data_IF_228080382758
#
_entry.id   IF_228080382758
#
_cell.length_a   1.000
_cell.length_b   1.000
_cell.length_c   1.000
_cell.angle_alpha   90.00
_cell.angle_beta   90.00
_cell.angle_gamma   90.00
#
_symmetry.space_group_name_H-M   'P 1'
#
loop_
_entity.id
_entity.type
_entity.pdbx_description
1 polymer ?
#
# COMPACT_ATOMS: atom_id res chain seq x y z
N UNK A 1 -21.96 2.02 -10.89
CA UNK A 1 -20.84 1.07 -10.21
C UNK A 1 -19.86 0.64 -11.34
N UNK A 2 -19.96 -0.03 -12.06
CA UNK A 2 -18.87 -0.92 -13.00
C UNK A 2 -17.48 0.28 -12.79
N UNK A 3 -17.37 1.73 -13.38
CA UNK A 3 -16.30 2.91 -13.68
C UNK A 3 -15.29 2.90 -12.01
N UNK A 4 -15.94 2.10 -11.17
CA UNK A 4 -15.32 2.50 -9.88
C UNK A 4 -14.24 1.61 -9.62
N UNK A 5 -14.96 0.31 -9.66
CA UNK A 5 -13.82 -0.86 -10.08
C UNK A 5 -12.48 -1.24 -10.76
N UNK A 6 -12.93 0.00 -11.91
CA UNK A 6 -11.38 -0.11 -13.04
C UNK A 6 -10.53 1.15 -12.33
N UNK A 7 -10.92 2.35 -11.58
CA UNK A 7 -10.01 2.97 -10.91
C UNK A 7 -9.44 2.15 -9.58
N UNK A 8 -9.84 1.69 -8.61
CA UNK A 8 -9.71 0.85 -7.18
C UNK A 8 -8.45 0.05 -7.34
N UNK A 9 -7.42 -0.37 -8.75
CA UNK A 9 -6.76 -1.64 -8.67
C UNK A 9 -5.32 -0.40 -8.77
N UNK A 10 -5.08 0.37 -9.55
CA UNK A 10 -3.79 1.01 -10.00
C UNK A 10 -3.64 2.31 -8.83
N UNK A 11 -5.09 3.06 -8.79
CA UNK A 11 -5.14 4.09 -8.01
C UNK A 11 -4.67 4.04 -6.62
N UNK A 12 -5.35 2.52 -6.18
CA UNK A 12 -5.34 2.01 -4.81
C UNK A 12 -3.69 2.26 -4.34
N UNK A 13 -3.15 1.54 -5.06
CA UNK A 13 -1.76 1.09 -4.97
C UNK A 13 -0.88 2.40 -4.82
N UNK A 14 -0.94 3.15 -5.80
CA UNK A 14 -0.39 4.41 -5.58
C UNK A 14 -0.81 5.11 -4.60
N UNK A 15 -1.73 5.51 -4.19
CA UNK A 15 -2.61 6.23 -3.10
C UNK A 15 -1.54 4.90 -1.64
N UNK A 16 -1.61 4.08 -1.73
CA UNK A 16 -0.94 3.13 -0.43
C UNK A 16 0.65 3.47 -0.56
N UNK A 17 1.16 3.49 -1.88
CA UNK A 17 2.86 4.43 -1.72
C UNK A 17 2.65 5.41 -1.27
N UNK A 18 1.68 7.05 -1.58
CA UNK A 18 2.07 8.03 -1.18
C UNK A 18 1.47 8.12 0.02
N UNK A 19 0.98 7.89 0.75
CA UNK A 19 0.36 7.66 2.68
C UNK A 19 1.63 6.68 3.35
N UNK A 20 2.71 5.75 2.34
CA UNK A 20 3.95 5.55 2.77
C UNK A 20 4.48 6.12 3.10
N UNK A 21 4.83 7.31 2.60
CA UNK A 21 5.71 8.18 2.36
C UNK A 21 5.41 9.34 3.45
N UNK A 22 4.09 9.34 3.86
CA UNK A 22 3.67 10.11 5.16
C UNK A 22 4.45 9.55 6.54
N UNK A 23 3.62 10.73 7.36
CA UNK A 23 4.71 10.19 8.82
C UNK A 23 3.72 8.42 9.21
N UNK A 24 4.97 7.69 10.03
CA UNK A 24 4.59 6.44 10.12
C UNK A 24 4.14 6.33 11.78
N UNK A 25 5.73 6.31 12.65
CA UNK A 25 5.96 6.57 13.76
C UNK A 25 6.44 8.26 13.91
N UNK A 26 5.91 8.31 15.17
CA UNK A 26 6.55 9.79 16.16
C UNK A 26 7.05 9.01 17.77
N UNK A 27 8.05 10.03 18.01
CA UNK A 27 8.31 9.45 19.66
C UNK A 27 7.99 11.40 20.04
N UNK A 28 6.98 11.24 21.22
CA UNK A 28 6.55 12.12 21.45
C UNK A 28 7.28 13.09 22.20
N UNK A 29 6.89 14.43 22.74
CA UNK A 29 7.78 15.39 23.22
C UNK A 29 7.88 15.06 24.61
N UNK A 30 7.18 14.56 25.41
CA UNK A 30 6.82 14.41 26.81
C UNK A 30 8.25 13.80 27.26
N UNK A 31 8.69 12.97 26.34
CA UNK A 31 9.83 12.15 27.18
C UNK A 31 11.21 12.72 28.00
N UNK A 32 11.03 12.10 28.91
CA UNK A 32 12.21 12.80 30.03
C UNK A 32 13.53 12.69 29.54
N UNK A 33 14.00 14.35 28.96
CA UNK A 33 15.63 13.93 28.17
C UNK A 33 15.19 14.40 26.36
N UNK A 34 14.59 14.28 26.04
CA UNK A 34 14.43 14.25 24.52
C UNK A 34 14.31 12.99 24.14
N UNK A 35 14.28 12.58 22.56
CA UNK A 35 15.02 12.17 21.60
C UNK A 35 15.36 11.97 21.03
N UNK A 36 17.40 11.43 20.95
CA UNK A 36 17.93 11.38 20.04
C UNK A 36 18.52 12.91 19.55
N UNK A 37 18.08 13.76 18.55
CA UNK A 37 18.00 14.85 18.16
C UNK A 37 17.16 15.47 18.77
N UNK A 38 15.95 15.80 19.01
CA UNK A 38 14.67 16.71 19.71
C UNK A 38 14.90 16.73 21.41
N UNK A 39 14.96 17.86 21.52
CA UNK A 39 15.06 18.76 22.67
C UNK A 39 13.34 18.01 23.60
N UNK A 40 13.51 18.09 25.03
CA UNK A 40 11.96 18.11 25.90
C UNK A 40 11.56 19.12 25.04
N UNK A 41 9.94 18.79 24.87
CA UNK A 41 8.71 19.24 23.72
C UNK A 41 9.20 19.40 22.37
N UNK A 42 10.06 18.22 22.11
CA UNK A 42 9.70 18.29 20.35
C UNK A 42 10.16 16.41 20.47
N UNK A 43 9.09 16.59 18.75
CA UNK A 43 8.78 15.22 18.04
C UNK A 43 10.03 15.03 17.30
N UNK A 44 10.42 13.55 16.84
CA UNK A 44 10.97 12.59 16.14
C UNK A 44 9.98 12.05 15.48
N UNK A 45 10.12 12.24 13.98
CA UNK A 45 8.96 11.58 13.32
C UNK A 45 9.72 10.38 12.05
N UNK A 46 9.36 9.62 11.76
CA UNK A 46 9.46 8.70 11.10
C UNK A 46 8.68 8.66 9.84
N UNK A 47 9.04 8.33 8.25
CA UNK A 47 8.47 8.46 7.61
C UNK A 47 8.24 6.69 7.27
N UNK A 48 7.84 6.54 6.23
CA UNK A 48 8.20 4.69 5.54
C UNK A 48 9.58 4.83 5.20
N UNK A 49 9.45 6.26 4.17
CA UNK A 49 10.31 5.92 3.23
C UNK A 49 11.93 6.01 4.27
N UNK A 50 11.91 6.68 5.35
CA UNK A 50 12.76 6.88 6.52
C UNK A 50 13.14 5.28 6.74
N UNK A 51 12.31 4.13 7.44
CA UNK A 51 12.21 3.30 7.40
C UNK A 51 13.19 2.14 6.92
N UNK A 52 12.50 2.90 5.06
CA UNK A 52 12.88 1.37 4.11
C UNK A 52 14.61 2.08 3.87
N UNK A 53 15.02 3.18 4.15
CA UNK A 53 16.27 3.57 3.94
C UNK A 53 17.17 3.53 4.69
N UNK A 54 16.91 3.60 6.09
CA UNK A 54 17.52 3.83 6.94
C UNK A 54 17.77 5.47 7.07
N UNK A 55 17.16 6.66 7.24
CA UNK A 55 17.09 7.88 6.92
C UNK A 55 17.47 8.64 7.89
N UNK A 56 17.63 9.28 8.43
CA UNK A 56 17.26 10.76 9.10
C UNK A 56 15.90 10.52 9.53
N UNK A 57 15.27 10.78 9.99
CA UNK A 57 13.73 11.36 11.03
C UNK A 57 13.72 12.70 10.96
N UNK A 58 12.31 13.13 10.37
CA UNK A 58 12.35 14.44 10.86
C UNK A 58 12.02 15.22 12.13
N UNK A 59 12.81 16.07 12.59
CA UNK A 59 12.82 16.75 14.18
C UNK A 59 12.43 18.49 14.03
N UNK A 60 11.12 18.80 15.14
CA UNK A 60 10.66 19.78 15.21
C UNK A 60 12.05 20.66 15.32
N UNK A 61 12.14 21.73 14.26
CA UNK A 61 13.19 22.60 13.99
C UNK A 61 13.32 23.44 15.47
N UNK A 62 12.69 23.88 16.16
CA UNK A 62 12.27 25.15 17.37
C UNK A 62 12.94 24.35 18.75
N UNK A 63 13.33 23.01 18.57
CA UNK A 63 13.27 21.81 19.55
C UNK A 63 14.65 21.00 19.59
N UNK A 64 15.47 21.09 18.67
CA UNK A 64 16.80 20.53 18.19
C UNK A 64 17.92 20.54 19.69
N UNK A 65 18.21 19.49 19.97
CA UNK A 65 19.34 19.86 20.84
C UNK A 65 20.97 20.27 20.53
N UNK A 66 21.22 20.47 21.38
CA UNK A 66 22.87 21.24 20.91
C UNK A 66 23.52 20.39 20.19
N UNK A 67 24.45 20.36 19.50
CA UNK A 67 25.19 19.57 18.64
C UNK A 67 25.88 18.45 19.71
N UNK A 68 26.42 18.78 20.72
CA UNK A 68 27.09 18.18 21.68
C UNK A 68 26.27 17.28 22.27
N UNK A 69 24.87 17.04 22.39
CA UNK A 69 24.00 16.37 23.30
C UNK A 69 22.98 15.42 22.24
N UNK A 70 23.33 16.05 20.93
CA UNK A 70 22.93 14.87 20.35
C UNK A 70 22.93 13.70 20.12
N UNK A 71 22.01 12.83 20.14
CA UNK A 71 22.03 11.40 20.05
C UNK A 71 21.67 11.01 18.92
N UNK A 72 22.57 9.71 18.45
CA UNK A 72 21.99 8.95 16.87
C UNK A 72 19.80 8.55 17.25
N UNK A 73 19.32 8.94 16.24
CA UNK A 73 17.84 8.77 15.92
C UNK A 73 18.22 7.90 15.16
N UNK A 74 18.88 7.47 14.09
CA UNK A 74 19.06 6.91 12.97
C UNK A 74 18.60 5.61 13.04
N UNK A 75 17.61 5.15 12.66
CA UNK A 75 17.49 3.51 12.41
C UNK A 75 17.98 2.96 11.39
N UNK A 76 18.52 1.85 11.05
CA UNK A 76 19.29 1.24 10.99
C UNK A 76 18.09 0.75 8.95
N UNK A 77 18.22 0.76 7.85
CA UNK A 77 17.65 -0.01 6.71
C UNK A 77 16.35 -0.90 7.55
N UNK A 78 15.05 -1.14 7.10
CA UNK A 78 14.31 -2.19 7.62
C UNK A 78 13.71 -2.83 6.19
N UNK A 79 13.88 -3.90 5.93
CA UNK A 79 14.26 -4.56 4.65
C UNK A 79 12.63 -4.85 4.93
N UNK A 80 12.05 -5.04 5.75
CA UNK A 80 10.45 -5.53 5.51
C UNK A 80 9.40 -4.07 4.81
N UNK A 81 10.37 -3.06 5.25
CA UNK A 81 9.41 -1.71 4.40
C UNK A 81 10.03 -1.43 3.52
N UNK A 82 11.54 -1.35 3.18
CA UNK A 82 11.77 -2.12 1.34
C UNK A 82 11.16 -2.89 0.80
N UNK A 83 10.71 -4.68 1.22
CA UNK A 83 9.58 -4.85 0.55
C UNK A 83 8.23 -4.57 0.37
N UNK A 84 7.84 -3.56 1.06
CA UNK A 84 6.49 -3.13 0.75
C UNK A 84 6.52 -2.18 -0.04
N UNK A 85 8.04 -1.53 -0.57
CA UNK A 85 8.00 -0.52 -1.72
C UNK A 85 7.94 -1.76 -2.90
N UNK A 86 8.76 -2.37 -2.93
CA UNK A 86 8.97 -3.48 -4.04
C UNK A 86 7.52 -3.92 -4.30
N UNK A 87 6.63 -4.32 -3.42
CA UNK A 87 5.35 -5.30 -3.53
C UNK A 87 4.42 -4.49 -4.35
N UNK A 88 4.09 -2.88 -3.66
CA UNK A 88 3.33 -1.72 -4.47
C UNK A 88 3.65 -1.79 -5.96
N UNK A 89 5.21 -1.26 -6.25
CA UNK A 89 5.60 -0.59 -7.42
C UNK A 89 5.23 -2.11 -8.28
N UNK A 90 5.65 -3.33 -7.93
CA UNK A 90 5.33 -4.44 -8.66
C UNK A 90 3.78 -4.86 -8.94
N UNK A 91 2.95 -4.32 -7.65
CA UNK A 91 1.73 -4.41 -8.11
C UNK A 91 1.00 -3.80 -9.01
N UNK A 92 1.42 -2.37 -8.84
CA UNK A 92 1.15 -1.40 -9.74
C UNK A 92 1.29 -1.78 -11.31
N UNK A 93 2.81 -1.97 -11.96
CA UNK A 93 3.27 -2.68 -12.97
C UNK A 93 2.53 -3.97 -13.22
N UNK A 94 2.03 -4.47 -12.64
CA UNK A 94 1.11 -6.38 -12.79
C UNK A 94 -0.12 -5.47 -12.53
N UNK A 95 -0.88 -4.73 -12.30
CA UNK A 95 -2.51 -4.08 -12.54
C UNK A 95 -2.30 -3.45 -13.91
N UNK A 96 -1.72 -2.33 -14.72
CA UNK A 96 -1.56 -1.80 -15.46
C UNK A 96 -1.22 -3.28 -16.85
N UNK A 97 -0.07 -3.75 -16.41
CA UNK A 97 0.49 -4.73 -18.02
C UNK A 97 -0.19 -6.26 -18.47
N UNK A 98 -0.72 -6.46 -17.29
CA UNK A 98 -1.52 -7.38 -17.09
C UNK A 98 -2.96 -7.56 -17.60
N UNK A 99 -3.32 -7.91 -19.31
CA UNK A 99 -4.28 -7.76 -20.00
C UNK A 99 -5.65 -8.73 -19.60
N UNK A 100 -4.99 -9.76 -18.81
CA UNK A 100 -6.05 -10.97 -18.37
C UNK A 100 -6.91 -10.35 -16.92
N UNK A 101 -7.93 -9.88 -17.01
CA UNK A 101 -8.69 -9.54 -15.85
C UNK A 101 -8.48 -10.30 -14.81
N UNK A 102 -8.92 -11.68 -14.83
CA UNK A 102 -9.03 -12.77 -13.81
C UNK A 102 -6.98 -12.78 -13.02
N UNK A 103 -6.37 -12.96 -14.04
CA UNK A 103 -5.21 -13.45 -13.60
C UNK A 103 -4.60 -11.67 -13.17
N UNK A 104 -5.01 -10.82 -13.46
CA UNK A 104 -4.25 -9.20 -12.79
C UNK A 104 -5.23 -8.82 -11.01
N UNK A 105 -6.47 -9.28 -11.43
CA UNK A 105 -6.96 -9.22 -9.57
C UNK A 105 -6.66 -10.07 -8.87
N UNK A 106 -6.16 -11.64 -9.16
CA UNK A 106 -5.97 -12.45 -8.00
C UNK A 106 -4.32 -11.99 -8.09
N UNK A 107 -3.60 -11.67 -8.58
CA UNK A 107 -2.28 -11.05 -8.25
C UNK A 107 -2.32 -10.20 -7.57
N UNK A 108 -2.96 -9.36 -7.93
CA UNK A 108 -2.69 -7.52 -6.98
C UNK A 108 -3.58 -8.34 -5.78
N UNK A 109 -4.39 -8.55 -5.66
CA UNK A 109 -4.73 -8.64 -4.65
C UNK A 109 -4.24 -9.82 -3.58
N UNK A 110 -3.00 -10.87 -4.11
CA UNK A 110 -2.38 -11.71 -3.25
C UNK A 110 -1.02 -10.54 -2.49
N UNK A 111 -0.43 -9.72 -3.62
CA UNK A 111 0.35 -8.82 -3.44
C UNK A 111 0.20 -7.47 -2.23
N UNK A 112 -1.02 -7.47 -2.46
CA UNK A 112 -1.82 -5.94 -1.46
C UNK A 112 -1.57 -6.75 -0.02
N UNK A 113 -2.18 -8.18 0.13
CA UNK A 113 -2.42 -8.54 0.89
C UNK A 113 -1.15 -9.10 1.45
N UNK A 114 0.45 -9.48 1.10
CA UNK A 114 1.15 -9.43 1.33
C UNK A 114 2.18 -8.76 2.00
N UNK A 115 1.80 -7.21 1.32
CA UNK A 115 2.24 -5.94 1.98
C UNK A 115 1.90 -5.51 3.14
N UNK A 116 0.47 -5.51 3.23
CA UNK A 116 -0.44 -5.17 4.61
C UNK A 116 0.25 -5.76 5.73
N UNK A 117 0.65 -7.56 5.39
CA UNK A 117 1.48 -7.71 6.88
C UNK A 117 2.53 -7.47 6.65
N UNK A 118 3.47 -7.28 6.17
CA UNK A 118 4.78 -7.03 5.64
C UNK A 118 5.11 -5.80 6.38
N UNK A 119 3.90 -4.78 6.18
CA UNK A 119 3.46 -3.20 6.73
C UNK A 119 3.51 -3.71 8.58
N UNK A 120 2.27 -4.48 8.76
CA UNK A 120 2.33 -4.80 10.21
C UNK A 120 3.29 -5.16 10.85
N UNK A 121 4.36 -6.47 10.78
CA UNK A 121 5.40 -6.99 11.31
C UNK A 121 6.07 -5.69 11.16
N UNK A 122 6.46 -5.06 10.40
CA UNK A 122 7.53 -4.45 10.29
C UNK A 122 6.74 -2.92 11.00
N UNK A 123 5.98 -2.40 11.29
CA UNK A 123 5.84 -1.15 12.57
C UNK A 123 5.94 -2.13 13.77
N UNK A 124 5.34 -3.47 14.32
CA UNK A 124 5.49 -3.88 15.68
C UNK A 124 7.17 -3.82 15.99
N UNK A 125 8.01 -4.49 14.69
CA UNK A 125 9.50 -4.19 14.96
C UNK A 125 9.91 -3.11 15.17
N UNK A 126 9.32 -2.15 14.26
CA UNK A 126 10.04 -0.37 14.23
C UNK A 126 9.89 0.15 16.14
N UNK A 127 8.33 -0.65 16.48
CA UNK A 127 8.47 0.01 17.83
C UNK A 127 8.69 -0.20 18.43
N UNK A 128 9.46 -1.72 18.76
CA UNK A 128 9.92 -2.01 19.48
C UNK A 128 11.30 -1.93 20.03
N UNK A 129 11.64 -1.41 18.72
CA UNK A 129 12.91 -0.85 18.53
C UNK A 129 13.52 0.32 19.05
N UNK A 130 12.45 1.25 18.64
CA UNK A 130 12.34 2.72 18.95
C UNK A 130 12.49 2.90 20.82
N UNK A 131 11.42 1.97 21.20
CA UNK A 131 11.10 1.94 22.65
C UNK A 131 12.16 1.60 23.82
N UNK A 132 13.04 0.56 22.78
CA UNK A 132 14.50 0.26 23.22
C UNK A 132 15.41 1.69 23.61
N UNK A 133 15.60 1.75 22.31
CA UNK A 133 16.34 2.91 22.30
C UNK A 133 15.77 4.39 22.97
N UNK A 134 14.31 4.16 23.02
CA UNK A 134 14.30 5.85 24.02
C UNK A 134 14.36 5.45 25.78
N UNK A 135 14.13 4.05 26.29
CA UNK A 135 14.56 3.49 27.33
C UNK A 135 16.67 3.95 27.62
N UNK A 136 16.73 3.47 27.14
CA UNK A 136 18.08 3.59 26.62
C UNK A 136 19.37 5.04 26.69
N UNK A 137 17.91 6.05 26.15
CA UNK A 137 17.80 7.50 25.95
C UNK A 137 17.78 8.69 27.36
N UNK A 138 16.96 8.02 28.11
CA UNK A 138 16.37 8.21 29.24
C UNK A 138 17.08 9.23 30.12
N UNK A 139 17.57 10.33 30.74
CA UNK A 139 18.02 10.45 31.22
C UNK A 139 17.85 10.49 32.67
N UNK A 140 16.33 10.77 32.98
CA UNK A 140 15.58 11.05 34.22
C UNK A 140 14.20 9.66 34.72
N UNK A 141 13.90 10.03 35.77
CA UNK A 141 12.75 9.12 35.75
C UNK A 141 11.56 9.12 34.78
N UNK A 142 10.75 7.85 34.51
CA UNK A 142 10.02 8.64 33.88
C UNK A 142 8.24 9.22 34.57
N UNK A 143 7.39 9.84 33.87
CA UNK A 143 6.23 10.22 34.57
C UNK A 143 5.67 9.15 35.54
N UNK A 144 5.08 9.39 37.11
CA UNK A 144 4.40 8.27 37.62
C UNK A 144 3.29 7.79 36.69
N UNK A 145 3.23 6.08 36.50
CA UNK A 145 1.79 5.67 35.88
C UNK A 145 1.95 5.88 34.18
N UNK A 146 3.11 5.68 33.40
CA UNK A 146 3.36 6.35 32.20
C UNK A 146 4.47 5.41 31.87
N UNK A 147 4.28 4.34 30.68
CA UNK A 147 5.70 3.81 30.50
C UNK A 147 5.89 4.19 28.76
N UNK A 148 7.21 3.83 28.65
CA UNK A 148 7.92 3.94 27.26
C UNK A 148 7.44 4.19 26.26
N UNK A 149 6.63 2.84 26.03
CA UNK A 149 5.44 3.01 25.07
C UNK A 149 4.00 3.73 24.81
N UNK A 150 4.13 4.48 26.30
CA UNK A 150 2.97 6.07 25.77
C UNK A 150 3.48 7.02 25.23
N UNK A 151 5.37 6.96 25.15
CA UNK A 151 5.61 8.18 24.02
C UNK A 151 6.30 7.49 22.69
N UNK A 152 5.38 6.53 22.51
CA UNK A 152 5.62 5.89 21.02
C UNK A 152 4.34 5.63 20.13
N UNK A 153 4.37 7.05 19.23
CA UNK A 153 2.50 6.63 19.17
C UNK A 153 2.75 6.41 17.15
N UNK A 154 2.17 5.39 16.71
CA UNK A 154 1.77 5.06 15.29
C UNK A 154 0.86 6.26 14.81
N UNK A 155 1.48 6.99 14.05
CA UNK A 155 0.93 7.84 13.45
C UNK A 155 0.00 7.68 12.13
N UNK A 156 -0.74 8.33 11.52
CA UNK A 156 -1.82 8.23 10.29
C UNK A 156 -1.50 7.69 9.17
N UNK A 157 -0.39 8.14 8.48
CA UNK A 157 0.44 7.24 7.68
C UNK A 157 0.37 5.91 7.78
N UNK A 158 0.67 5.49 8.53
CA UNK A 158 0.94 3.84 9.07
C UNK A 158 -0.71 3.43 8.59
N UNK A 159 -1.64 3.97 9.47
CA UNK A 159 -2.78 3.00 9.47
C UNK A 159 -3.78 3.49 8.27
N UNK A 160 -3.20 4.54 7.60
CA UNK A 160 -4.21 4.94 6.16
C UNK A 160 -3.28 4.06 4.92
N UNK A 161 -2.42 3.64 4.96
CA UNK A 161 -1.19 3.25 4.09
C UNK A 161 -1.85 0.90 4.55
N UNK A 162 -1.96 0.77 5.66
CA UNK A 162 -2.32 -0.43 5.60
C UNK A 162 -4.33 -0.26 5.35
N UNK A 163 -4.75 0.47 5.39
CA UNK A 163 -6.30 0.45 5.21
C UNK A 163 -6.56 0.59 3.93
N UNK A 164 -6.05 1.45 2.95
CA UNK A 164 -5.54 1.10 1.75
C UNK A 164 -5.27 0.43 1.15
N UNK A 165 -3.89 -0.56 1.49
CA UNK A 165 -3.80 -1.72 1.25
C UNK A 165 -5.25 -3.21 1.32
N UNK A 166 -5.34 -2.71 2.47
CA UNK A 166 -6.60 -4.13 2.84
C UNK A 166 -7.67 -3.78 1.93
N UNK A 167 -7.85 -2.61 1.78
CA UNK A 167 -9.43 -2.28 0.88
C UNK A 167 -8.73 -2.61 -0.84
N UNK A 168 -7.69 -2.56 -1.24
CA UNK A 168 -7.01 -3.06 -2.51
C UNK A 168 -7.23 -4.81 -2.54
N UNK A 169 -6.76 -5.22 -1.33
CA UNK A 169 -6.56 -6.83 -1.40
C UNK A 169 -8.29 -7.23 -1.51
N UNK A 170 -9.12 -6.90 -0.90
CA UNK A 170 -10.32 -6.80 -0.81
C UNK A 170 -11.11 -6.78 -1.94
N UNK A 171 -11.11 -5.21 -2.64
CA UNK A 171 -11.53 -5.33 -3.25
C UNK A 171 -11.48 -5.70 -4.86
N UNK A 172 -9.89 -6.44 -4.98
CA UNK A 172 -9.27 -7.18 -6.12
C UNK A 172 -9.72 -8.50 -5.57
N UNK A 173 -9.68 -9.30 -4.58
CA UNK A 173 -10.04 -10.41 -4.06
C UNK A 173 -11.73 -10.69 -4.35
N UNK A 174 -13.05 -10.00 -4.30
CA UNK A 174 -13.93 -9.86 -4.29
C UNK A 174 -14.30 -10.09 -5.93
N UNK A 175 -13.89 -9.47 -6.13
CA UNK A 175 -13.60 -9.00 -8.05
C UNK A 175 -13.19 -10.26 -9.13
N UNK A 176 -11.95 -10.74 -8.24
CA UNK A 176 -11.21 -12.32 -9.20
C UNK A 176 -12.30 -13.54 -8.35
N UNK A 177 -13.15 -13.36 -7.14
CA UNK A 177 -14.04 -14.32 -6.82
C UNK A 177 -15.27 -14.52 -7.73
N UNK A 178 -15.52 -13.76 -8.56
CA UNK A 178 -16.75 -12.87 -9.06
C UNK A 178 -16.48 -13.89 -10.60
N UNK A 179 -15.17 -13.56 -10.95
CA UNK A 179 -14.80 -14.43 -12.06
C UNK A 179 -14.66 -14.95 -12.60
N UNK A 180 -14.42 -16.01 -11.37
CA UNK A 180 -14.43 -17.32 -11.05
C UNK A 180 -15.46 -18.57 -10.83
N UNK A 181 -16.71 -17.59 -10.45
CA UNK A 181 -18.09 -17.86 -9.88
C UNK A 181 -18.66 -17.63 -11.06
N UNK A 182 -18.66 -16.89 -12.01
CA UNK A 182 -19.55 -16.51 -13.03
C UNK A 182 -19.58 -18.02 -14.18
N UNK A 183 -21.11 -17.71 -14.24
CA UNK A 183 -22.15 -19.30 -15.32
C UNK A 183 -21.11 -19.41 -16.17
N UNK A 184 -20.52 -19.99 -16.25
CA UNK A 184 -19.66 -21.06 -17.13
C UNK A 184 -20.16 -20.59 -18.87
N UNK A 185 -19.44 -20.80 -19.95
CA UNK A 185 -19.95 -20.73 -20.69
C UNK A 185 -21.30 -21.81 -21.34
N UNK A 186 -21.53 -23.18 -20.46
CA UNK A 186 -22.03 -24.49 -20.77
C UNK A 186 -23.33 -23.61 -20.40
N UNK A 187 -23.95 -22.14 -20.17
CA UNK A 187 -24.98 -22.33 -19.96
C UNK A 187 -25.76 -21.40 -20.92
N UNK A 188 -24.76 -20.66 -21.72
CA UNK A 188 -25.12 -20.05 -23.38
C UNK A 188 -25.91 -20.98 -24.34
N UNK A 189 -25.76 -22.47 -24.28
CA UNK A 189 -25.63 -23.51 -25.39
C UNK A 189 -26.98 -24.00 -25.45
N UNK A 190 -28.01 -24.44 -24.15
CA UNK A 190 -28.85 -24.88 -23.64
C UNK A 190 -30.35 -23.70 -24.43
N UNK A 191 -30.03 -22.74 -24.87
CA UNK A 191 -31.74 -21.70 -25.48
C UNK A 191 -31.05 -21.55 -26.50
N UNK A 192 -31.10 -23.39 -27.08
CA UNK A 192 -31.00 -23.38 -28.61
C UNK A 192 -32.16 -22.83 -29.38
N UNK A 193 -32.75 -21.43 -29.50
CA UNK A 193 -34.15 -21.39 -30.73
C UNK A 193 -33.74 -22.40 -31.93
N UNK A 194 -34.70 -23.00 -32.51
CA UNK A 194 -34.50 -23.96 -33.77
C UNK A 194 -34.23 -23.14 -34.52
N UNK A 195 -33.11 -23.55 -35.33
CA UNK A 195 -32.52 -22.94 -36.60
C UNK A 195 -33.79 -22.81 -37.96
N UNK A 196 -35.13 -22.02 -37.74
CA UNK A 196 -35.98 -21.82 -38.72
C UNK A 196 -35.16 -21.43 -39.84
N UNK A 197 -34.96 -22.44 -40.69
CA UNK A 197 -34.42 -22.18 -42.27
C UNK A 197 -34.82 -21.45 -43.00
N UNK A 198 -34.11 -20.43 -43.06
CA UNK A 198 -34.21 -19.31 -43.87
C UNK A 198 -34.41 -19.88 -45.29
N UNK A 199 -34.47 -19.74 -46.51
CA UNK A 199 -34.87 -20.30 -47.73
C UNK A 199 -33.33 -19.74 -48.17
N UNK A 200 -32.76 -20.63 -49.29
CA UNK A 200 -31.67 -19.75 -50.62
C UNK A 200 -32.54 -19.39 -51.37
N UNK A 201 -31.53 -17.64 -51.17
CA UNK A 201 -32.19 -16.97 -51.81
C UNK A 201 -30.51 -17.03 -53.31
N UNK A 202 -30.67 -17.63 -54.26
CA UNK A 202 -30.18 -17.69 -55.35
C UNK A 202 -30.66 -16.51 -56.19
N UNK A 203 -29.59 -15.60 -56.49
CA UNK A 203 -29.49 -14.29 -57.08
C UNK A 203 -28.14 -13.61 -57.46
N UNK A 204 -28.22 -13.73 -59.37
CA UNK A 204 -27.26 -13.86 -59.87
C UNK A 204 -26.05 -12.80 -59.88
N UNK A 205 -24.68 -13.35 -60.53
CA UNK A 205 -23.84 -12.27 -60.89
C UNK A 205 -23.92 -10.58 -61.58
N UNK A 206 -23.97 -10.11 -61.19
CA UNK A 206 -23.44 -8.59 -61.97
C UNK A 206 -21.88 -8.20 -61.66
N UNK A 207 -21.62 -8.19 -63.13
CA UNK A 207 -20.74 -7.88 -63.61
C UNK A 207 -20.41 -6.50 -63.90
N UNK A 208 -19.01 -5.82 -63.96
CA UNK A 208 -18.60 -4.85 -64.61
C UNK A 208 -19.14 -3.85 -64.03
N UNK A 209 -18.24 -2.16 -63.88
CA UNK A 209 -17.46 -1.83 -64.55
C UNK A 209 -16.41 -0.75 -63.84
N UNK A 210 -15.37 -1.06 -64.90
CA UNK A 210 -13.92 0.59 -64.22
C UNK A 210 -14.47 1.62 -64.72
N UNK A 211 -14.01 2.95 -63.82
CA UNK A 211 -13.23 3.75 -65.08
C UNK A 211 -11.87 4.58 -64.16
N UNK A 212 -11.64 4.59 -65.86
CA UNK A 212 -9.85 5.00 -65.81
C UNK A 212 -10.42 6.36 -65.53
N UNK A 213 -9.23 7.40 -65.12
CA UNK A 213 -9.63 8.99 -64.34
C UNK A 213 -8.32 9.09 -63.64
#
# INVERSE_FOLDING_TARGET
>A
MRRFSRLLSPAGLVLAGLLFAAPFLTVSCDAPGGYGRAAPGGTTTYTGWDLATGGTPDVTADKLLPPEQRRSDVLAPQPLAGAVLVLLVVGVLIAVGVGRARTRRGVVAALAAIAALFLLVNQATVRVLVEERLREQLTGPLPAGKDVGDFVQDQGGFAFALLALVLVALGNLAGWVRLVRGPGPTAAVAGGEPVTAAPEQNGPAATATLPEG
#
